data_IF_493867127165
#
_entry.id   IF_493867127165
#
_cell.length_a   1.000
_cell.length_b   1.000
_cell.length_c   1.000
_cell.angle_alpha   90.00
_cell.angle_beta   90.00
_cell.angle_gamma   90.00
#
_symmetry.space_group_name_H-M   'P 1'
#
loop_
_entity.id
_entity.type
_entity.pdbx_description
1 polymer ?
#
# COMPACT_ATOMS: atom_id res chain seq x y z
N UNK A 1 9.20 1.63 32.38
CA UNK A 1 8.05 2.33 31.38
C UNK A 1 9.01 2.62 29.85
N UNK A 2 9.05 1.57 28.90
CA UNK A 2 10.14 1.81 28.14
C UNK A 2 9.12 2.68 27.11
N UNK A 3 9.71 3.82 27.08
CA UNK A 3 8.84 5.04 25.59
C UNK A 3 9.24 4.50 24.58
N UNK A 4 8.58 3.46 23.50
CA UNK A 4 8.95 2.75 22.53
C UNK A 4 9.20 4.16 21.28
N UNK A 5 10.37 4.17 21.35
CA UNK A 5 10.99 5.07 20.30
C UNK A 5 10.28 4.66 18.71
N UNK A 6 9.46 5.64 18.46
CA UNK A 6 9.03 5.12 17.02
C UNK A 6 9.86 4.66 15.98
N UNK A 7 10.35 3.87 15.66
CA UNK A 7 11.16 2.96 14.34
C UNK A 7 11.21 4.08 13.17
N UNK A 8 12.28 4.32 12.51
CA UNK A 8 11.95 5.14 11.03
C UNK A 8 11.26 4.98 10.33
N UNK A 9 10.52 3.58 10.12
CA UNK A 9 9.63 3.52 9.35
C UNK A 9 8.49 3.98 9.85
N UNK A 10 7.84 3.60 10.68
CA UNK A 10 6.68 4.03 11.82
C UNK A 10 6.19 5.34 11.69
N UNK A 11 7.89 6.57 11.80
CA UNK A 11 7.80 8.07 11.51
C UNK A 11 7.59 8.45 10.25
N UNK A 12 8.22 7.70 9.23
CA UNK A 12 8.26 7.81 8.06
C UNK A 12 6.72 7.87 7.44
N UNK A 13 5.38 6.68 8.21
CA UNK A 13 4.69 6.22 7.93
C UNK A 13 3.34 7.41 8.41
N UNK A 14 4.11 7.34 9.70
CA UNK A 14 2.85 8.78 9.97
C UNK A 14 3.27 10.50 9.58
N UNK A 15 4.03 10.74 9.04
CA UNK A 15 4.39 11.96 8.24
C UNK A 15 4.06 11.90 7.17
N UNK A 16 3.56 10.27 6.16
CA UNK A 16 2.61 10.18 4.97
C UNK A 16 1.39 10.12 5.68
N UNK A 17 1.36 9.86 6.28
CA UNK A 17 -0.53 10.03 7.20
C UNK A 17 -0.93 11.34 7.24
N UNK A 18 -0.07 12.07 8.08
CA UNK A 18 -0.38 13.60 7.77
C UNK A 18 -0.40 14.17 6.72
N UNK A 19 0.06 13.78 5.51
CA UNK A 19 0.35 14.51 4.20
C UNK A 19 -1.22 14.07 3.88
N UNK A 20 -1.48 12.99 3.88
CA UNK A 20 -2.85 12.42 3.46
C UNK A 20 -3.81 12.72 3.67
N UNK A 21 -4.21 12.89 5.21
CA UNK A 21 -4.76 13.95 5.39
C UNK A 21 -4.94 15.44 4.90
N UNK A 22 -4.29 15.80 4.78
CA UNK A 22 -4.39 16.99 3.75
C UNK A 22 -4.73 16.95 2.13
N UNK A 23 -4.15 15.89 2.03
CA UNK A 23 -5.06 15.58 0.84
C UNK A 23 -6.57 15.51 0.94
N UNK A 24 -7.20 14.76 2.31
CA UNK A 24 -8.55 14.79 2.06
C UNK A 24 -9.21 16.38 2.23
N UNK A 25 -8.58 16.57 3.26
CA UNK A 25 -9.00 18.34 3.20
C UNK A 25 -9.14 18.94 2.11
N UNK A 26 -8.25 18.92 1.19
CA UNK A 26 -8.37 19.16 -0.46
C UNK A 26 -9.51 18.83 -1.19
N UNK A 27 -10.10 17.69 -0.66
CA UNK A 27 -11.44 16.64 -1.59
C UNK A 27 -12.61 17.46 -1.34
N UNK A 28 -12.50 17.40 0.04
CA UNK A 28 -13.75 18.01 0.52
C UNK A 28 -14.11 19.17 0.00
N UNK A 29 -13.27 20.25 0.15
CA UNK A 29 -13.01 21.36 -0.38
C UNK A 29 -13.88 21.33 -1.72
N UNK A 30 -13.01 20.49 -2.55
CA UNK A 30 -13.16 20.11 -3.52
C UNK A 30 -14.98 19.99 -3.96
N UNK A 31 -15.28 19.12 -3.50
CA UNK A 31 -17.11 18.81 -3.09
C UNK A 31 -17.49 20.27 -2.76
N UNK A 32 -17.70 20.46 -2.00
CA UNK A 32 -17.59 21.78 -1.68
C UNK A 32 -18.17 23.07 -1.88
N UNK A 33 -17.02 23.09 -2.91
CA UNK A 33 -16.92 24.23 -4.01
C UNK A 33 -17.92 23.52 -5.40
N UNK A 34 -18.33 22.80 -5.79
CA UNK A 34 -19.12 21.70 -6.97
C UNK A 34 -18.18 21.00 -7.93
N UNK A 35 -16.68 21.34 -7.60
CA UNK A 35 -15.94 20.94 -8.63
C UNK A 35 -16.05 19.48 -9.42
N UNK A 36 -16.02 19.58 -10.73
CA UNK A 36 -15.98 18.66 -11.59
C UNK A 36 -15.80 17.33 -11.17
N UNK A 37 -16.94 16.15 -11.12
CA UNK A 37 -16.18 14.87 -10.65
C UNK A 37 -15.23 13.83 -11.21
N UNK A 38 -15.13 14.14 -12.18
CA UNK A 38 -13.93 13.37 -12.81
C UNK A 38 -12.44 13.75 -11.78
N UNK A 39 -12.17 15.06 -11.47
CA UNK A 39 -11.17 15.06 -10.90
C UNK A 39 -10.98 15.20 -9.75
N UNK A 40 -12.09 15.60 -9.09
CA UNK A 40 -12.32 14.94 -7.18
C UNK A 40 -12.33 13.07 -7.74
N UNK A 41 -12.45 12.28 -8.31
CA UNK A 41 -12.47 10.85 -8.91
C UNK A 41 -10.75 10.58 -9.08
N UNK A 42 -10.00 11.68 -10.06
CA UNK A 42 -8.49 11.44 -9.92
C UNK A 42 -7.74 11.89 -8.33
N UNK A 43 -8.33 13.09 -8.08
CA UNK A 43 -7.85 13.45 -6.05
C UNK A 43 -8.06 12.09 -5.13
N UNK A 44 -8.87 11.41 -5.47
CA UNK A 44 -9.04 9.96 -4.64
C UNK A 44 -8.16 9.19 -4.76
N UNK A 45 -8.31 9.33 -6.10
CA UNK A 45 -7.32 7.87 -6.86
C UNK A 45 -5.64 8.35 -6.51
N UNK A 46 -5.51 9.39 -5.96
CA UNK A 46 -4.26 9.96 -5.49
C UNK A 46 -3.81 9.22 -3.77
N UNK A 47 -4.83 9.84 -3.14
CA UNK A 47 -5.04 9.76 -1.96
C UNK A 47 -4.66 7.90 -1.40
N UNK A 48 -5.74 7.33 -2.53
CA UNK A 48 -5.71 5.71 -2.17
C UNK A 48 -4.59 5.13 -2.52
N UNK A 49 -3.61 5.94 -3.78
CA UNK A 49 -2.09 5.16 -4.34
C UNK A 49 -1.05 5.72 -2.79
N UNK A 50 -1.17 6.62 -2.75
CA UNK A 50 -0.72 7.44 -1.32
C UNK A 50 -0.86 6.13 0.16
N UNK A 51 -2.59 6.02 0.55
CA UNK A 51 -2.27 5.00 1.17
C UNK A 51 -1.78 3.64 1.14
N UNK A 52 -1.30 2.98 0.34
CA UNK A 52 -1.02 1.48 -0.51
C UNK A 52 0.90 2.05 -0.36
N UNK A 53 1.36 2.90 -0.60
CA UNK A 53 2.67 3.24 -0.65
C UNK A 53 2.72 3.51 1.28
N UNK A 54 2.01 3.54 2.00
CA UNK A 54 2.42 4.02 3.06
C UNK A 54 1.91 2.42 3.81
N UNK A 55 1.04 1.53 3.60
CA UNK A 55 0.66 0.31 4.36
C UNK A 55 2.20 -0.57 4.04
N UNK A 56 2.51 -0.52 2.65
CA UNK A 56 4.32 -1.00 2.34
C UNK A 56 5.15 -0.79 3.23
N UNK A 57 5.18 0.93 3.58
CA UNK A 57 6.45 0.73 4.42
C UNK A 57 6.15 0.52 6.04
N UNK A 58 4.66 0.35 6.65
CA UNK A 58 4.49 -0.83 8.00
C UNK A 58 4.73 -1.75 7.91
N UNK A 59 4.22 -2.57 6.54
CA UNK A 59 4.68 -4.01 6.41
C UNK A 59 5.96 -4.32 6.39
N UNK A 60 6.94 -3.35 5.24
CA UNK A 60 8.46 -3.79 5.23
C UNK A 60 8.88 -3.72 7.42
N UNK A 61 8.86 -2.34 7.97
CA UNK A 61 8.70 -2.49 9.51
C UNK A 61 8.26 -3.64 9.87
N UNK A 62 7.05 -3.93 10.16
CA UNK A 62 6.80 -5.31 10.79
C UNK A 62 7.09 -6.32 10.33
N UNK A 63 7.61 -6.83 9.54
CA UNK A 63 8.85 -7.86 8.86
C UNK A 63 9.79 -7.76 9.24
N UNK A 64 10.62 -6.44 9.81
CA UNK A 64 11.76 -6.56 10.12
C UNK A 64 11.95 -6.36 11.92
N UNK A 65 10.42 -6.00 12.78
CA UNK A 65 10.42 -6.18 14.01
C UNK A 65 9.78 -7.26 14.63
N UNK A 66 8.59 -6.91 14.90
CA UNK A 66 7.57 -8.19 15.11
C UNK A 66 7.30 -9.38 14.77
N UNK A 67 7.70 -9.33 13.40
CA UNK A 67 7.21 -10.67 12.63
C UNK A 67 8.47 -11.22 12.70
N UNK A 68 10.05 -11.17 12.72
CA UNK A 68 11.44 -11.59 12.84
C UNK A 68 11.58 -11.95 14.32
N UNK A 69 11.12 -11.43 15.60
CA UNK A 69 10.47 -11.72 16.99
C UNK A 69 9.60 -12.87 16.56
N UNK A 70 8.68 -12.87 16.32
CA UNK A 70 7.51 -13.91 16.49
C UNK A 70 8.57 -15.13 15.70
N UNK A 71 9.29 -15.28 14.25
CA UNK A 71 9.68 -16.39 13.86
C UNK A 71 10.73 -17.02 14.66
N UNK A 72 11.49 -16.15 15.63
CA UNK A 72 12.96 -16.54 16.32
C UNK A 72 12.14 -17.74 17.85
N UNK A 73 10.86 -17.03 18.32
CA UNK A 73 10.15 -17.06 19.44
C UNK A 73 9.06 -18.65 18.90
N UNK A 74 9.39 -18.93 17.46
CA UNK A 74 9.05 -20.43 16.99
C UNK A 74 7.05 -20.17 17.00
N UNK A 75 6.46 -19.19 17.32
CA UNK A 75 5.63 -18.11 16.68
C UNK A 75 4.77 -17.99 15.43
N UNK A 76 5.76 -18.22 14.39
CA UNK A 76 5.50 -17.69 12.58
C UNK A 76 3.91 -18.04 12.31
N UNK A 77 3.66 -19.27 12.77
CA UNK A 77 2.87 -19.78 11.46
C UNK A 77 1.48 -18.70 12.33
N UNK A 78 1.31 -18.16 13.28
CA UNK A 78 0.35 -17.09 13.90
C UNK A 78 0.23 -16.12 13.43
N UNK A 79 1.66 -15.38 13.28
CA UNK A 79 2.40 -14.02 12.56
C UNK A 79 1.88 -14.31 11.47
N UNK A 80 2.25 -15.31 10.78
CA UNK A 80 1.63 -14.93 9.32
C UNK A 80 0.37 -15.15 8.77
N UNK A 81 -0.72 -15.94 10.24
CA UNK A 81 -2.22 -15.95 9.82
C UNK A 81 -2.49 -14.67 10.11
N UNK A 82 -2.21 -13.58 11.22
CA UNK A 82 -2.36 -12.07 11.43
C UNK A 82 -2.02 -11.12 10.43
N UNK A 83 -1.29 -11.38 9.87
CA UNK A 83 -0.75 -10.57 8.64
C UNK A 83 -1.25 -10.79 7.66
N UNK A 84 -1.82 -11.81 6.81
CA UNK A 84 -2.53 -12.49 5.67
C UNK A 84 -3.73 -11.72 5.76
N UNK A 85 -4.45 -12.10 7.32
CA UNK A 85 -5.40 -10.94 7.33
C UNK A 85 -5.74 -9.83 7.69
N UNK A 86 -4.68 -9.03 7.84
CA UNK A 86 -3.95 -7.49 7.89
C UNK A 86 -4.24 -7.04 6.38
N UNK A 87 -3.55 -7.81 5.86
CA UNK A 87 -3.31 -7.31 4.13
C UNK A 87 -4.82 -8.27 3.33
N UNK A 88 -5.85 -7.01 2.87
CA UNK A 88 -6.91 -6.83 2.35
C UNK A 88 -5.95 -7.08 0.76
N UNK A 89 -6.12 -8.34 -0.13
CA UNK A 89 -5.60 -8.27 -1.38
C UNK A 89 -6.56 -7.72 -2.11
N UNK A 90 -6.80 -6.70 -2.60
CA UNK A 90 -7.85 -6.42 -3.40
C UNK A 90 -7.13 -6.51 -4.61
N UNK A 91 -7.75 -7.00 -6.23
CA UNK A 91 -7.61 -7.31 -7.09
C UNK A 91 -7.05 -6.08 -7.69
N UNK A 92 -7.31 -5.31 -7.09
CA UNK A 92 -6.21 -3.57 -7.88
C UNK A 92 -5.27 -3.86 -7.72
N UNK A 93 -4.62 -4.58 -6.50
CA UNK A 93 -3.39 -4.04 -6.25
C UNK A 93 -2.27 -5.48 -6.30
N UNK A 94 -3.48 -6.61 -6.75
CA UNK A 94 -2.65 -8.03 -7.44
C UNK A 94 -2.94 -8.57 -8.37
N UNK A 95 -3.96 -7.83 -9.37
CA UNK A 95 -4.46 -7.99 -10.59
C UNK A 95 -3.39 -8.50 -11.94
N UNK A 96 -4.00 -8.47 -12.99
CA UNK A 96 -2.96 -9.35 -13.84
C UNK A 96 -2.13 -8.04 -14.37
N UNK A 97 -2.65 -6.74 -14.21
CA UNK A 97 -1.48 -5.88 -14.38
C UNK A 97 -0.58 -5.43 -13.45
N UNK A 98 -0.39 -6.27 -12.14
CA UNK A 98 0.99 -5.91 -10.97
C UNK A 98 1.87 -7.38 -11.74
N UNK A 99 2.74 -6.65 -12.38
CA UNK A 99 3.84 -7.17 -12.53
C UNK A 99 4.35 -8.20 -12.10
N UNK A 100 3.93 -9.39 -11.96
CA UNK A 100 4.73 -10.34 -11.75
C UNK A 100 3.69 -11.67 -12.28
N UNK A 101 3.15 -11.47 -13.02
CA UNK A 101 2.63 -12.59 -14.76
C UNK A 101 1.93 -11.60 -15.64
N UNK A 102 2.81 -11.54 -16.62
CA UNK A 102 1.82 -10.79 -17.81
C UNK A 102 1.87 -11.36 -18.94
N UNK A 103 0.81 -12.18 -19.29
CA UNK A 103 0.34 -12.91 -20.31
C UNK A 103 0.84 -12.08 -21.61
N UNK A 104 0.96 -10.71 -21.54
CA UNK A 104 1.44 -10.43 -22.92
C UNK A 104 2.75 -10.39 -23.29
N UNK A 105 3.61 -10.84 -22.42
CA UNK A 105 4.63 -11.46 -22.95
C UNK A 105 5.29 -12.47 -23.69
N UNK A 106 4.26 -12.92 -23.99
CA UNK A 106 4.22 -14.32 -24.83
C UNK A 106 3.60 -13.71 -26.36
N UNK A 107 3.30 -12.54 -26.70
CA UNK A 107 2.71 -12.32 -27.84
C UNK A 107 3.64 -11.51 -29.12
N UNK A 108 5.02 -11.07 -28.34
CA UNK A 108 6.33 -10.16 -28.52
C UNK A 108 7.13 -11.16 -29.53
N UNK A 109 6.85 -12.37 -29.44
CA UNK A 109 7.55 -13.09 -30.86
C UNK A 109 7.47 -14.37 -31.88
N UNK A 110 5.91 -13.75 -32.44
CA UNK A 110 5.82 -14.41 -33.36
C UNK A 110 5.24 -13.02 -34.14
N UNK A 111 5.91 -12.10 -34.80
CA UNK A 111 5.76 -11.41 -36.04
C UNK A 111 7.17 -11.23 -36.70
N UNK A 112 8.15 -12.52 -37.11
CA UNK A 112 9.11 -12.77 -37.77
C UNK A 112 8.84 -13.27 -38.96
N UNK A 113 8.65 -12.31 -39.80
CA UNK A 113 8.38 -12.45 -41.48
C UNK A 113 9.18 -13.22 -42.05
N UNK A 114 8.82 -14.27 -43.10
CA UNK A 114 8.90 -13.94 -44.76
C UNK A 114 7.28 -13.11 -44.99
#
# INVERSE_FOLDING_TARGET
>A
MAEEELTTKKRAALNRLKTVRGHIDGIIRMLECDAYCVDVMKQISAVQSALERTNRVMLHNHLETCFSEAVLDGRAAIAIEELVDALKFSPALTGPDAGLNDPRADEAVTTGAP
#
